data_IF_081453117138
#
_entry.id   IF_081453117138
#
_cell.length_a   1.000
_cell.length_b   1.000
_cell.length_c   1.000
_cell.angle_alpha   90.00
_cell.angle_beta   90.00
_cell.angle_gamma   90.00
#
_symmetry.space_group_name_H-M   'P 1'
#
loop_
_entity.id
_entity.type
_entity.pdbx_description
1 polymer ?
#
# COMPACT_ATOMS: atom_id res chain seq x y z
N UNK A 1 4.65 -49.11 55.94
CA UNK A 1 3.69 -48.36 54.90
C UNK A 1 4.81 -48.18 53.92
N UNK A 2 4.86 -49.15 53.31
CA UNK A 2 5.76 -49.59 52.28
C UNK A 2 5.60 -48.41 50.73
N UNK A 3 5.76 -47.23 50.97
CA UNK A 3 5.62 -46.21 49.62
C UNK A 3 5.79 -47.13 48.36
N UNK A 4 5.11 -46.94 47.87
CA UNK A 4 5.76 -47.72 46.66
C UNK A 4 6.49 -46.93 45.54
N UNK A 5 7.48 -47.90 44.84
CA UNK A 5 8.22 -46.98 43.91
C UNK A 5 7.54 -46.59 43.02
N UNK A 6 6.47 -46.89 42.64
CA UNK A 6 5.80 -46.35 41.16
C UNK A 6 5.69 -45.21 41.05
N UNK A 7 5.74 -44.09 42.18
CA UNK A 7 5.82 -42.51 42.04
C UNK A 7 7.42 -42.07 41.75
N UNK A 8 8.53 -42.65 41.69
CA UNK A 8 9.07 -41.98 41.26
C UNK A 8 9.23 -42.59 39.97
N UNK A 9 8.90 -43.87 39.37
CA UNK A 9 8.77 -44.09 37.74
C UNK A 9 7.83 -43.03 36.96
N UNK A 10 6.76 -42.94 37.70
CA UNK A 10 5.74 -41.93 37.09
C UNK A 10 6.66 -40.33 37.20
N UNK A 11 7.70 -40.06 38.09
CA UNK A 11 8.31 -38.52 38.10
C UNK A 11 9.52 -38.60 36.77
N UNK A 12 10.02 -39.82 37.05
CA UNK A 12 10.81 -40.16 35.43
C UNK A 12 9.94 -39.97 34.22
N UNK A 13 8.88 -40.67 33.99
CA UNK A 13 7.85 -40.33 32.66
C UNK A 13 7.61 -39.29 32.41
N UNK A 14 6.93 -38.89 33.61
CA UNK A 14 6.75 -37.10 33.09
C UNK A 14 8.39 -36.18 33.17
N UNK A 15 9.03 -36.00 33.67
CA UNK A 15 10.37 -35.39 33.58
C UNK A 15 10.87 -35.68 32.15
N UNK A 16 10.86 -37.02 31.56
CA UNK A 16 11.45 -37.53 30.18
C UNK A 16 10.04 -36.52 29.25
N UNK A 17 9.08 -37.11 29.14
CA UNK A 17 7.68 -36.33 28.83
C UNK A 17 8.44 -34.38 28.17
N UNK A 18 8.64 -33.79 29.52
CA UNK A 18 9.02 -32.66 29.68
C UNK A 18 10.15 -32.35 28.85
N UNK A 19 10.98 -32.88 29.35
CA UNK A 19 12.52 -32.46 28.64
C UNK A 19 12.23 -33.15 27.06
N UNK A 20 11.72 -34.00 26.48
CA UNK A 20 11.34 -34.53 25.48
C UNK A 20 10.69 -33.49 24.24
N UNK A 21 9.44 -33.31 25.14
CA UNK A 21 8.18 -31.92 24.09
C UNK A 21 9.23 -30.46 24.40
N UNK A 22 10.22 -30.05 25.16
CA UNK A 22 10.84 -28.74 25.22
C UNK A 22 12.06 -28.75 24.15
N UNK A 23 12.88 -30.41 23.62
CA UNK A 23 14.02 -30.47 23.59
C UNK A 23 12.94 -30.42 21.55
N UNK A 24 11.68 -30.93 21.31
CA UNK A 24 11.41 -30.78 20.28
C UNK A 24 10.77 -29.19 20.01
N UNK A 25 10.35 -28.62 20.69
CA UNK A 25 10.16 -27.42 20.69
C UNK A 25 11.19 -25.94 19.94
N UNK A 26 12.21 -26.53 20.96
CA UNK A 26 13.54 -25.51 20.63
C UNK A 26 14.54 -25.92 18.81
N UNK A 27 14.38 -27.44 18.82
CA UNK A 27 14.59 -28.21 17.36
C UNK A 27 14.05 -27.37 16.35
N UNK A 28 12.69 -27.44 16.54
CA UNK A 28 11.88 -27.39 15.43
C UNK A 28 11.02 -25.97 15.74
N UNK A 29 11.47 -25.38 16.42
CA UNK A 29 11.11 -23.97 16.48
C UNK A 29 11.22 -22.94 15.10
N UNK A 30 10.57 -21.65 15.01
CA UNK A 30 11.26 -20.76 13.98
C UNK A 30 12.11 -20.13 13.95
N UNK A 31 12.93 -19.77 13.25
CA UNK A 31 13.83 -18.79 13.31
C UNK A 31 13.42 -17.09 13.72
N UNK A 32 13.83 -16.81 14.95
CA UNK A 32 13.86 -15.26 15.09
C UNK A 32 13.91 -14.27 13.69
N UNK A 33 13.18 -13.51 13.58
CA UNK A 33 13.20 -12.72 12.07
C UNK A 33 14.47 -11.93 12.18
N UNK A 34 14.83 -11.98 10.72
CA UNK A 34 16.06 -10.88 10.63
C UNK A 34 15.75 -9.33 11.23
N UNK A 35 17.11 -9.00 11.96
CA UNK A 35 17.11 -7.57 12.29
C UNK A 35 16.60 -6.74 11.63
N UNK A 36 15.91 -5.61 12.14
CA UNK A 36 15.29 -4.88 11.48
C UNK A 36 13.51 -5.22 10.53
N UNK A 37 13.64 -6.28 10.58
CA UNK A 37 11.86 -6.52 10.04
C UNK A 37 11.16 -7.16 11.15
N UNK A 38 10.02 -6.29 11.31
CA UNK A 38 8.81 -6.03 12.28
C UNK A 38 7.68 -6.80 11.86
N UNK A 39 7.29 -7.82 12.14
CA UNK A 39 6.56 -8.61 11.92
C UNK A 39 4.73 -7.64 12.20
N UNK A 40 4.06 -7.08 11.06
CA UNK A 40 3.10 -6.37 11.70
C UNK A 40 2.06 -6.11 10.16
N UNK A 41 0.84 -5.31 10.75
CA UNK A 41 0.10 -5.67 9.40
C UNK A 41 0.50 -3.81 9.41
N UNK A 42 0.49 -3.59 8.24
CA UNK A 42 0.50 -2.25 7.46
C UNK A 42 -0.64 -2.25 6.18
N UNK A 43 -0.59 -0.94 6.00
CA UNK A 43 -1.12 -0.35 4.52
C UNK A 43 -0.38 0.23 4.41
N UNK A 44 0.01 0.51 2.45
CA UNK A 44 0.52 0.93 1.88
C UNK A 44 -0.31 2.23 1.38
N UNK A 45 -0.06 3.33 1.75
CA UNK A 45 -0.73 4.34 1.12
C UNK A 45 0.03 5.53 0.13
N UNK A 46 -1.22 5.69 -1.03
CA UNK A 46 -0.65 6.89 -2.07
C UNK A 46 -1.91 7.76 -2.24
N UNK A 47 -1.31 8.92 -2.78
CA UNK A 47 -2.31 10.46 -2.73
C UNK A 47 -3.01 10.00 -4.26
N UNK A 48 -4.06 9.67 -4.20
CA UNK A 48 -4.48 9.28 -5.41
C UNK A 48 -5.09 10.96 -5.85
N UNK A 49 -4.85 11.52 -6.77
CA UNK A 49 -5.51 12.12 -7.57
C UNK A 49 -6.16 12.37 -9.05
N UNK A 50 -7.68 12.53 -8.94
CA UNK A 50 -8.45 12.47 -10.33
C UNK A 50 -8.65 13.96 -10.79
N UNK A 51 -8.17 14.13 -12.10
CA UNK A 51 -8.26 14.98 -12.93
C UNK A 51 -9.56 15.53 -13.74
N UNK A 52 -10.10 16.43 -13.77
CA UNK A 52 -11.35 16.67 -14.61
C UNK A 52 -10.92 17.99 -15.59
N UNK A 53 -11.53 18.17 -16.75
CA UNK A 53 -12.09 19.59 -17.16
C UNK A 53 -12.76 20.62 -16.84
N UNK A 54 -12.12 21.61 -16.28
CA UNK A 54 -12.75 22.65 -15.08
C UNK A 54 -13.88 23.24 -16.98
N UNK A 55 -13.82 22.94 -17.88
CA UNK A 55 -15.05 23.70 -18.74
C UNK A 55 -15.19 21.99 -19.96
N UNK A 56 -16.31 22.63 -20.52
CA UNK A 56 -17.09 21.63 -21.61
C UNK A 56 -16.62 21.61 -22.52
N UNK A 57 -15.82 20.62 -23.63
CA UNK A 57 -15.73 21.06 -24.54
C UNK A 57 -14.86 19.54 -25.25
N UNK A 58 -15.16 19.85 -26.75
CA UNK A 58 -14.19 18.72 -27.77
C UNK A 58 -12.60 18.58 -27.16
N UNK A 59 -12.26 17.34 -26.58
CA UNK A 59 -11.11 17.10 -26.62
C UNK A 59 -10.21 17.18 -27.73
N UNK A 60 -9.34 17.86 -28.63
CA UNK A 60 -8.79 18.02 -30.11
C UNK A 60 -7.34 17.32 -29.88
N UNK A 61 -6.32 17.22 -28.94
CA UNK A 61 -5.24 16.66 -28.69
C UNK A 61 -5.39 16.08 -27.17
N UNK A 62 -4.25 14.37 -26.90
CA UNK A 62 -4.01 14.43 -26.02
C UNK A 62 -2.78 13.56 -26.16
N UNK A 63 -2.44 14.02 -25.03
CA UNK A 63 -0.46 13.97 -24.63
C UNK A 63 -0.36 13.05 -23.87
N UNK A 64 -1.50 12.13 -22.96
CA UNK A 64 -0.78 11.39 -22.06
C UNK A 64 -0.52 9.98 -22.62
N UNK A 65 0.24 9.60 -21.66
CA UNK A 65 0.79 7.92 -21.74
C UNK A 65 0.38 7.15 -20.86
N UNK A 66 -0.32 6.22 -21.10
CA UNK A 66 -0.90 5.31 -19.14
C UNK A 66 0.58 4.89 -18.71
N UNK A 67 0.71 4.88 -17.30
CA UNK A 67 1.62 4.42 -16.69
C UNK A 67 2.63 5.56 -16.63
N UNK A 68 2.68 6.37 -17.22
CA UNK A 68 4.10 7.52 -17.93
C UNK A 68 3.73 8.11 -16.97
N UNK A 69 5.41 8.90 -16.25
CA UNK A 69 5.72 9.88 -15.07
C UNK A 69 5.39 11.08 -15.72
N UNK A 70 4.05 12.44 -14.78
CA UNK A 70 4.10 13.19 -15.13
C UNK A 70 4.40 14.24 -13.81
N UNK A 71 4.83 15.56 -14.40
CA UNK A 71 4.61 16.80 -13.23
C UNK A 71 3.42 18.07 -13.73
N UNK A 72 4.07 18.75 -12.28
CA UNK A 72 2.87 20.12 -12.67
C UNK A 72 2.74 20.56 -13.37
N UNK A 73 1.89 21.12 -14.02
CA UNK A 73 2.10 22.27 -15.21
C UNK A 73 2.03 21.09 -16.67
N UNK A 74 2.58 19.74 -16.81
CA UNK A 74 2.46 19.23 -18.16
C UNK A 74 1.29 19.18 -18.67
N UNK A 75 1.21 19.16 -19.72
CA UNK A 75 -0.09 19.31 -20.74
C UNK A 75 -0.87 17.71 -21.15
N UNK A 76 -2.24 17.24 -20.04
CA UNK A 76 -2.77 16.55 -20.57
C UNK A 76 -3.11 16.11 -21.44
N UNK A 77 -4.14 17.05 -21.74
CA UNK A 77 -5.38 17.46 -23.13
C UNK A 77 -5.32 18.74 -23.38
N UNK A 78 -5.88 18.59 -24.66
CA UNK A 78 -6.49 20.45 -25.65
C UNK A 78 -7.90 19.81 -25.75
N UNK A 79 -8.27 20.68 -24.91
CA UNK A 79 -10.10 20.89 -25.60
C UNK A 79 -10.17 22.34 -26.55
N UNK A 80 -10.79 22.07 -27.54
CA UNK A 80 -11.10 22.72 -28.58
C UNK A 80 -11.37 24.63 -28.10
N UNK A 81 -10.95 25.45 -28.31
CA UNK A 81 -10.75 26.56 -27.90
C UNK A 81 -11.31 27.52 -28.29
N UNK A 82 -12.41 27.44 -29.27
CA UNK A 82 -13.58 28.23 -30.34
C UNK A 82 -13.98 28.83 -29.51
N UNK A 83 -15.01 28.25 -28.28
CA UNK A 83 -15.46 29.55 -27.47
C UNK A 83 -14.72 30.08 -26.80
N UNK A 84 -13.83 29.93 -26.15
CA UNK A 84 -13.54 30.59 -25.25
C UNK A 84 -12.61 31.90 -26.20
N UNK A 85 -11.95 31.48 -27.74
CA UNK A 85 -11.12 32.76 -28.08
C UNK A 85 -12.59 33.43 -28.69
N UNK A 86 -13.73 33.15 -29.11
CA UNK A 86 -14.59 33.65 -29.10
C UNK A 86 -15.26 34.59 -28.56
N UNK A 87 -15.27 34.03 -26.57
CA UNK A 87 -15.54 35.06 -25.38
C UNK A 87 -14.42 36.34 -25.28
N UNK A 88 -12.83 35.81 -25.81
CA UNK A 88 -12.34 36.84 -25.50
C UNK A 88 -12.38 38.21 -26.31
N UNK A 89 -12.42 37.61 -27.65
CA UNK A 89 -12.38 38.65 -28.27
C UNK A 89 -13.40 39.91 -28.30
N UNK A 90 -14.79 39.04 -27.87
CA UNK A 90 -15.98 39.84 -27.73
C UNK A 90 -15.40 41.27 -26.10
N UNK A 91 -15.01 40.45 -25.51
CA UNK A 91 -14.51 41.12 -24.16
C UNK A 91 -13.36 42.23 -24.58
N UNK A 92 -12.71 41.71 -25.67
CA UNK A 92 -11.47 42.97 -25.56
C UNK A 92 -12.23 44.09 -26.80
N UNK A 93 -13.03 43.64 -27.55
CA UNK A 93 -13.63 45.00 -28.54
C UNK A 93 -14.36 45.62 -27.75
N UNK A 94 -14.98 45.17 -26.23
CA UNK A 94 -16.09 45.89 -25.38
C UNK A 94 -14.88 46.97 -24.66
N UNK A 95 -13.46 46.37 -24.14
CA UNK A 95 -12.53 47.39 -23.74
C UNK A 95 -11.71 48.28 -24.89
N UNK A 96 -12.42 48.08 -25.85
CA UNK A 96 -11.36 49.53 -27.07
C UNK A 96 -13.03 50.05 -27.29
N UNK A 97 -13.82 50.40 -27.06
CA UNK A 97 -15.16 50.86 -27.44
C UNK A 97 -14.99 51.91 -26.32
#
# INVERSE_FOLDING_TARGET
MVKSQSWLWSLIAVLALAGGSYGVFVLFGEEPLPQGIVYGNGHVEGREVRIAAEVAGRVIEHHLVEGSKVSAGDRGAVIDPADARDRLRSAQAELAA
#
